data_IF_841070099975
#
_entry.id   IF_841070099975
#
_cell.length_a   1.000
_cell.length_b   1.000
_cell.length_c   1.000
_cell.angle_alpha   90.00
_cell.angle_beta   90.00
_cell.angle_gamma   90.00
#
_symmetry.space_group_name_H-M   'P 1'
#
loop_
_entity.id
_entity.type
_entity.pdbx_description
1 polymer ?
#
# COMPACT_ATOMS: atom_id res chain seq x y z
N UNK A 1 13.37 -18.80 -28.56
CA UNK A 1 13.43 -19.33 -28.04
C UNK A 1 12.91 -18.99 -26.20
N UNK A 2 14.57 -17.72 -25.66
CA UNK A 2 14.43 -16.64 -24.69
C UNK A 2 13.57 -15.70 -24.95
N UNK A 3 13.82 -15.09 -26.42
CA UNK A 3 12.92 -13.79 -26.71
C UNK A 3 11.30 -14.30 -26.81
N UNK A 4 11.23 -14.91 -27.09
CA UNK A 4 9.49 -15.66 -27.25
C UNK A 4 9.03 -15.90 -25.97
N UNK A 5 9.74 -16.44 -25.19
CA UNK A 5 9.52 -16.64 -23.97
C UNK A 5 8.55 -15.05 -22.79
N UNK A 6 10.06 -13.97 -23.30
CA UNK A 6 10.15 -12.46 -22.43
C UNK A 6 8.51 -11.96 -23.50
N UNK A 7 8.34 -11.74 -24.43
CA UNK A 7 7.27 -11.93 -25.39
C UNK A 7 5.55 -12.09 -25.06
N UNK A 8 5.57 -13.73 -24.24
CA UNK A 8 4.82 -13.82 -23.43
C UNK A 8 4.32 -12.78 -22.00
N UNK A 9 3.50 -12.12 -22.57
CA UNK A 9 3.03 -11.20 -21.30
C UNK A 9 3.05 -11.71 -20.49
N UNK A 10 1.78 -12.84 -20.44
CA UNK A 10 2.08 -13.69 -18.99
C UNK A 10 3.58 -13.93 -18.28
N UNK A 11 4.86 -14.67 -19.27
CA UNK A 11 5.65 -14.79 -18.40
C UNK A 11 6.15 -13.28 -17.96
N UNK A 12 5.80 -12.49 -19.07
CA UNK A 12 6.79 -11.24 -18.66
C UNK A 12 6.11 -10.87 -16.86
N UNK A 13 4.89 -10.77 -16.89
CA UNK A 13 4.62 -10.60 -15.21
C UNK A 13 4.74 -11.54 -14.24
N UNK A 14 4.69 -12.40 -14.45
CA UNK A 14 5.07 -13.63 -13.74
C UNK A 14 6.85 -12.87 -12.94
N UNK A 15 7.76 -13.24 -13.85
CA UNK A 15 8.62 -12.90 -13.68
C UNK A 15 9.03 -11.39 -13.39
N UNK A 16 8.54 -10.17 -13.09
CA UNK A 16 8.08 -8.96 -13.07
C UNK A 16 7.79 -9.26 -11.15
N UNK A 17 7.02 -9.73 -11.01
CA UNK A 17 6.42 -10.17 -9.70
C UNK A 17 7.28 -10.90 -9.11
N UNK A 18 7.87 -12.06 -9.64
CA UNK A 18 9.25 -12.72 -8.73
C UNK A 18 10.49 -12.07 -8.69
N UNK A 19 10.50 -11.00 -9.38
CA UNK A 19 11.85 -10.17 -9.39
C UNK A 19 11.51 -9.18 -8.28
N UNK A 20 10.40 -8.70 -8.60
CA UNK A 20 10.02 -7.70 -7.61
C UNK A 20 9.85 -8.07 -5.98
N UNK A 21 9.44 -9.17 -5.57
CA UNK A 21 9.53 -9.65 -4.14
C UNK A 21 11.05 -9.89 -3.84
N UNK A 22 11.76 -10.83 -4.79
CA UNK A 22 13.37 -10.40 -4.58
C UNK A 22 13.82 -9.73 -3.94
N UNK A 23 13.47 -8.48 -5.09
CA UNK A 23 14.38 -6.80 -4.57
C UNK A 23 13.94 -6.48 -3.16
N UNK A 24 11.92 -6.94 -3.00
CA UNK A 24 12.07 -6.34 -2.05
C UNK A 24 12.06 -6.93 -0.56
N UNK A 25 12.41 -8.19 -0.39
CA UNK A 25 12.95 -8.85 0.37
C UNK A 25 14.52 -8.33 1.15
N UNK A 26 14.78 -7.24 0.38
CA UNK A 26 16.59 -6.78 0.84
C UNK A 26 16.33 -5.27 1.80
N UNK A 27 16.81 -5.98 3.16
CA UNK A 27 16.79 -4.59 3.83
C UNK A 27 17.99 -3.74 3.98
N UNK A 28 18.30 -2.45 3.53
CA UNK A 28 19.13 -1.81 3.42
C UNK A 28 18.87 -0.86 4.45
N UNK A 29 19.64 -1.01 5.76
CA UNK A 29 19.79 -0.25 6.98
C UNK A 29 18.07 -0.47 7.76
N UNK A 30 17.75 -1.49 7.58
CA UNK A 30 16.29 -1.64 8.47
C UNK A 30 15.45 -0.83 7.53
N UNK A 31 15.81 -0.87 6.35
CA UNK A 31 14.59 -0.37 5.09
C UNK A 31 14.65 -1.40 4.31
N UNK A 32 13.37 -2.05 4.05
CA UNK A 32 12.37 -2.39 2.75
C UNK A 32 12.13 -1.96 2.03
N UNK A 33 11.95 -2.16 0.58
CA UNK A 33 11.17 -1.74 -0.16
C UNK A 33 9.95 -2.62 -0.58
N UNK A 34 9.48 -3.74 0.10
CA UNK A 34 8.61 -4.60 0.10
C UNK A 34 7.71 -4.76 -1.14
N UNK A 35 6.39 -5.30 -1.09
CA UNK A 35 5.84 -5.22 -2.28
C UNK A 35 6.17 -4.15 -2.92
N UNK A 36 6.57 -2.99 -2.57
CA UNK A 36 6.67 -1.59 -4.11
C UNK A 36 7.95 -2.14 -4.46
N UNK A 37 8.65 -3.15 -4.41
CA UNK A 37 9.71 -3.30 -5.16
C UNK A 37 9.31 -3.88 -6.87
N UNK A 38 8.22 -4.17 -6.76
CA UNK A 38 7.67 -4.50 -7.95
C UNK A 38 7.42 -3.49 -9.18
N UNK A 39 7.16 -2.24 -8.58
CA UNK A 39 6.56 -1.13 -9.69
C UNK A 39 8.11 -0.76 -10.14
N UNK A 40 9.64 -0.71 -9.34
CA UNK A 40 10.61 -0.70 -9.81
C UNK A 40 11.14 -1.21 -11.37
N UNK A 41 10.81 -2.96 -11.11
CA UNK A 41 11.37 -3.77 -11.62
C UNK A 41 10.24 -3.78 -13.26
N UNK A 42 9.22 -3.38 -12.45
CA UNK A 42 7.97 -3.07 -13.62
C UNK A 42 8.12 -2.12 -14.69
N UNK A 43 9.00 -0.61 -13.92
CA UNK A 43 8.76 0.23 -14.98
C UNK A 43 11.05 0.07 -15.86
N UNK A 44 11.04 -1.02 -15.08
CA UNK A 44 12.91 -1.66 -15.95
C UNK A 44 12.08 -2.44 -17.16
N UNK A 45 11.56 -3.06 -16.57
CA UNK A 45 11.17 -3.86 -17.75
C UNK A 45 10.35 -3.01 -18.93
N UNK A 46 9.38 -2.51 -18.54
CA UNK A 46 8.50 -1.15 -19.60
C UNK A 46 9.73 -0.46 -20.34
N UNK A 47 10.81 -0.19 -19.80
CA UNK A 47 12.04 1.12 -20.42
C UNK A 47 12.66 -0.14 -21.73
N UNK A 48 12.77 -1.60 -21.22
CA UNK A 48 12.82 -2.51 -22.68
C UNK A 48 12.54 -2.99 -22.99
N UNK A 49 10.66 -2.24 -23.15
CA UNK A 49 9.79 -2.86 -23.82
C UNK A 49 8.71 -3.39 -23.62
N UNK A 50 9.04 -4.36 -22.73
CA UNK A 50 7.95 -5.18 -22.32
C UNK A 50 6.52 -4.34 -22.21
N UNK A 51 5.20 -4.96 -22.72
CA UNK A 51 4.41 -4.58 -22.41
C UNK A 51 3.39 -5.53 -21.90
N UNK A 52 2.44 -5.49 -20.65
CA UNK A 52 1.51 -5.69 -20.51
C UNK A 52 -0.33 -5.60 -21.32
N UNK A 53 -0.80 -6.47 -21.72
CA UNK A 53 -2.25 -5.88 -21.60
C UNK A 53 -2.97 -5.30 -20.59
N UNK A 54 -3.78 -4.31 -21.00
CA UNK A 54 -4.16 -3.73 -20.28
C UNK A 54 -5.47 -4.27 -19.72
N UNK A 55 -6.33 -5.60 -20.11
CA UNK A 55 -7.29 -6.18 -19.41
C UNK A 55 -6.37 -7.04 -17.81
N UNK A 56 -5.10 -7.49 -17.99
CA UNK A 56 -4.42 -8.05 -17.04
C UNK A 56 -4.74 -6.96 -15.65
N UNK A 57 -4.14 -5.93 -16.64
CA UNK A 57 -3.86 -4.64 -15.63
C UNK A 57 -5.12 -4.05 -14.67
N UNK A 58 -6.51 -3.98 -15.57
CA UNK A 58 -7.94 -4.49 -14.62
C UNK A 58 -7.84 -5.49 -13.97
N UNK A 59 -7.94 -6.91 -14.55
CA UNK A 59 -8.24 -7.69 -13.83
C UNK A 59 -6.98 -7.77 -12.16
N UNK A 60 -6.05 -7.37 -11.88
CA UNK A 60 -5.23 -6.86 -11.21
C UNK A 60 -5.60 -6.05 -10.21
N UNK A 61 -6.26 -4.61 -10.76
CA UNK A 61 -6.48 -3.65 -9.81
C UNK A 61 -8.15 -4.40 -9.54
N UNK A 62 -8.94 -4.96 -9.85
CA UNK A 62 -9.89 -5.54 -9.10
C UNK A 62 -9.98 -6.50 -7.67
N UNK A 63 -8.78 -7.14 -8.37
CA UNK A 63 -8.64 -8.31 -7.84
C UNK A 63 -7.83 -7.47 -5.94
N UNK A 64 -6.75 -6.14 -6.42
CA UNK A 64 -6.59 -5.57 -5.48
C UNK A 64 -7.31 -4.56 -4.68
N UNK A 65 -8.73 -4.55 -5.15
CA UNK A 65 -9.90 -3.74 -4.51
C UNK A 65 -9.85 -4.71 -3.49
N UNK A 66 -10.61 -5.99 -4.28
CA UNK A 66 -11.54 -7.09 -3.62
C UNK A 66 -10.68 -7.45 -2.20
N UNK A 67 -9.35 -7.62 -2.07
CA UNK A 67 -8.46 -8.14 -1.60
C UNK A 67 -8.44 -7.17 -0.57
N UNK A 68 -8.31 -6.03 -0.44
CA UNK A 68 -8.58 -4.36 0.67
C UNK A 68 -9.42 -4.43 1.31
N UNK A 69 -10.84 -4.65 0.53
CA UNK A 69 -12.09 -4.80 1.00
C UNK A 69 -12.16 -6.40 2.11
N UNK A 70 -11.57 -7.35 1.92
CA UNK A 70 -12.39 -8.10 2.37
C UNK A 70 -11.30 -7.97 3.61
N UNK A 71 -9.90 -7.89 3.60
CA UNK A 71 -9.03 -7.39 4.75
C UNK A 71 -8.98 -6.51 5.42
N UNK A 72 -9.94 -5.39 4.91
CA UNK A 72 -10.31 -3.96 5.79
C UNK A 72 -11.68 -3.73 6.34
N UNK A 73 -12.53 -4.88 5.93
CA UNK A 73 -14.34 -4.80 6.24
C UNK A 73 -14.37 -5.11 7.74
N UNK A 74 -13.65 -6.29 8.16
CA UNK A 74 -14.28 -6.60 9.30
C UNK A 74 -14.08 -5.76 10.72
N UNK A 75 -12.42 -5.20 10.37
CA UNK A 75 -12.18 -3.73 11.27
C UNK A 75 -12.85 -1.92 10.81
N UNK A 76 -13.44 -1.91 9.98
CA UNK A 76 -13.55 -0.69 9.45
C UNK A 76 -14.75 -0.12 9.98
N UNK A 77 -15.92 -0.68 10.21
CA UNK A 77 -17.44 -0.24 11.29
C UNK A 77 -16.82 -0.17 12.61
N UNK A 78 -16.17 -1.11 13.31
CA UNK A 78 -16.21 -0.58 14.84
C UNK A 78 -14.60 0.48 14.45
N UNK A 79 -13.96 1.41 13.76
CA UNK A 79 -13.37 1.93 13.62
C UNK A 79 -13.76 3.60 13.27
N UNK A 80 -14.86 3.41 12.74
CA UNK A 80 -15.87 4.21 12.12
C UNK A 80 -16.77 4.62 13.22
N UNK A 81 -17.43 3.78 14.09
CA UNK A 81 -18.47 3.97 14.91
C UNK A 81 -17.13 4.68 16.21
N UNK A 82 -15.84 4.08 16.31
CA UNK A 82 -15.28 4.72 17.06
C UNK A 82 -14.40 5.98 17.28
N UNK A 83 -14.41 6.17 15.90
CA UNK A 83 -13.21 7.14 15.48
C UNK A 83 -13.73 7.97 14.47
N UNK A 84 -14.76 7.74 13.19
CA UNK A 84 -15.03 7.55 12.41
C UNK A 84 -14.84 9.65 11.80
N UNK A 85 -15.05 10.21 12.94
CA UNK A 85 -15.41 11.74 12.99
C UNK A 85 -14.08 12.26 12.35
N UNK A 86 -13.40 11.91 13.36
CA UNK A 86 -11.75 12.52 13.22
C UNK A 86 -11.06 11.81 12.09
N UNK A 87 -10.76 10.13 12.17
CA UNK A 87 -10.50 9.95 10.86
C UNK A 87 -11.00 10.41 9.30
N UNK A 88 -12.27 11.00 9.57
CA UNK A 88 -12.86 11.52 8.21
C UNK A 88 -12.05 13.01 7.87
N UNK A 89 -12.10 13.70 8.99
CA UNK A 89 -11.26 14.60 8.96
C UNK A 89 -9.60 14.70 9.04
N UNK A 90 -9.10 14.03 9.20
CA UNK A 90 -7.85 13.81 8.91
C UNK A 90 -7.47 14.07 7.16
N UNK A 91 -8.24 12.55 7.15
CA UNK A 91 -8.42 12.07 5.64
C UNK A 91 -8.86 13.63 4.95
N UNK A 92 -9.43 14.46 4.81
CA UNK A 92 -10.37 15.49 4.17
C UNK A 92 -8.80 16.51 3.93
N UNK A 93 -8.30 16.14 5.42
CA UNK A 93 -7.42 17.68 5.62
C UNK A 93 -6.19 17.20 4.29
N UNK A 94 -5.79 15.62 4.78
CA UNK A 94 -4.59 15.22 3.72
C UNK A 94 -5.06 15.46 2.69
N UNK A 95 -6.07 15.01 1.66
CA UNK A 95 -6.64 15.12 0.44
C UNK A 95 -6.38 16.52 -0.13
N UNK A 96 -6.94 17.44 0.80
CA UNK A 96 -7.24 18.83 0.41
C UNK A 96 -5.80 19.31 0.18
N UNK A 97 -4.74 19.28 1.27
CA UNK A 97 -3.79 19.98 1.47
C UNK A 97 -2.43 19.44 0.16
N UNK A 98 -3.02 17.95 -0.05
CA UNK A 98 -2.04 17.54 -1.52
C UNK A 98 -2.88 18.05 -2.37
N UNK A 99 -4.05 17.70 -2.79
CA UNK A 99 -4.74 18.65 -3.74
C UNK A 99 -4.26 20.49 -4.46
N UNK A 100 -4.55 20.89 -3.09
CA UNK A 100 -4.01 22.71 -3.21
C UNK A 100 -2.35 22.41 -3.56
N UNK A 101 -1.58 21.48 -2.98
CA UNK A 101 -0.05 22.07 -2.99
C UNK A 101 0.01 21.10 -4.68
N UNK A 102 -0.34 19.98 -4.71
CA UNK A 102 -0.34 19.53 -6.99
C UNK A 102 -1.09 20.90 -7.45
N UNK A 103 -1.75 21.68 -7.46
CA UNK A 103 -2.38 22.97 -8.22
C UNK A 103 -1.23 23.99 -8.17
N UNK A 104 -0.81 24.40 -6.94
CA UNK A 104 0.37 25.17 -6.32
C UNK A 104 1.41 25.05 -7.38
N UNK A 105 1.77 23.52 -7.31
CA UNK A 105 3.26 23.24 -8.28
C UNK A 105 2.76 23.70 -9.78
N UNK A 106 1.82 22.74 -10.16
CA UNK A 106 0.76 23.17 -11.31
C UNK A 106 1.36 24.45 -12.04
N UNK A 107 0.73 25.77 -11.25
CA UNK A 107 0.59 26.90 -12.26
C UNK A 107 2.32 27.37 -11.81
N UNK A 108 3.18 27.07 -10.20
CA UNK A 108 4.34 27.77 -10.41
C UNK A 108 4.83 26.87 -11.45
N UNK A 109 5.12 25.61 -11.69
CA UNK A 109 5.95 25.14 -12.41
C UNK A 109 5.32 24.60 -13.97
N UNK A 110 4.26 25.20 -14.38
CA UNK A 110 3.37 25.44 -15.88
C UNK A 110 3.32 23.65 -15.71
N UNK A 111 3.16 22.96 -15.50
CA UNK A 111 2.77 21.60 -15.58
C UNK A 111 1.83 21.05 -16.28
N UNK A 112 1.26 20.22 -17.17
CA UNK A 112 -0.08 19.89 -17.68
C UNK A 112 -0.57 19.05 -16.46
N UNK A 113 -1.48 18.85 -17.01
CA UNK A 113 -2.71 18.66 -15.81
C UNK A 113 -2.67 16.71 -15.65
N UNK A 114 -2.43 15.76 -16.85
CA UNK A 114 -2.26 15.01 -16.48
C UNK A 114 -1.24 14.36 -15.74
N UNK A 115 0.18 15.39 -15.56
CA UNK A 115 1.23 14.86 -15.05
C UNK A 115 1.03 15.50 -13.90
N UNK A 116 0.10 16.47 -13.20
CA UNK A 116 0.08 16.66 -12.03
C UNK A 116 -0.87 16.27 -11.47
N UNK A 117 -2.15 15.07 -12.25
CA UNK A 117 -2.51 13.90 -11.20
C UNK A 117 -1.97 12.90 -11.17
N UNK A 118 -1.42 13.08 -12.10
CA UNK A 118 -0.33 11.07 -11.99
C UNK A 118 0.65 11.50 -11.00
N UNK A 119 1.20 12.71 -10.92
CA UNK A 119 2.01 13.46 -9.50
C UNK A 119 1.45 13.01 -8.24
N UNK A 120 0.29 13.85 -7.62
CA UNK A 120 -0.46 13.44 -6.64
C UNK A 120 -0.98 11.83 -6.47
N UNK A 121 -1.57 10.94 -7.49
CA UNK A 121 -1.39 10.03 -7.24
C UNK A 121 -0.26 8.75 -6.99
N UNK A 122 0.73 9.33 -7.36
CA UNK A 122 2.36 8.51 -7.37
C UNK A 122 2.75 8.88 -5.74
N UNK A 123 2.65 10.69 -5.63
CA UNK A 123 3.29 10.64 -3.88
C UNK A 123 2.36 10.18 -3.09
N UNK A 124 1.13 10.23 -3.09
CA UNK A 124 0.09 9.24 -2.16
C UNK A 124 -0.07 7.45 -2.37
N UNK A 125 0.81 7.01 -3.26
CA UNK A 125 1.01 5.91 -3.30
C UNK A 125 -0.25 5.11 -3.49
N UNK A 126 -1.18 5.92 -4.20
CA UNK A 126 -2.47 5.71 -4.42
C UNK A 126 -2.69 4.87 -5.75
N UNK A 127 -2.43 3.73 -6.00
CA UNK A 127 -2.56 3.07 -7.08
C UNK A 127 -4.22 3.02 -7.65
N UNK A 128 -5.45 2.89 -6.50
CA UNK A 128 -6.47 3.05 -7.55
C UNK A 128 -6.63 4.61 -8.06
N UNK A 129 -5.72 5.49 -7.51
CA UNK A 129 -5.61 7.02 -7.90
C UNK A 129 -5.30 7.28 -9.34
N UNK A 130 -4.13 6.44 -9.65
CA UNK A 130 -3.73 5.96 -10.65
C UNK A 130 -4.43 5.21 -11.63
N UNK A 131 -5.16 4.47 -11.03
CA UNK A 131 -5.93 4.03 -11.89
C UNK A 131 -7.21 5.10 -12.82
N UNK A 132 -7.43 6.00 -11.79
CA UNK A 132 -8.82 7.08 -12.25
C UNK A 132 -8.10 8.47 -13.19
N UNK A 133 -6.69 8.64 -12.87
CA UNK A 133 -6.00 9.30 -13.61
C UNK A 133 -5.74 9.21 -15.20
N UNK A 134 -5.53 8.01 -15.13
CA UNK A 134 -5.62 7.27 -16.83
C UNK A 134 -7.07 7.22 -17.10
N UNK A 135 -7.83 6.85 -16.81
CA UNK A 135 -9.20 6.97 -17.09
C UNK A 135 -9.76 8.48 -17.73
N UNK A 136 -9.63 8.87 -16.56
CA UNK A 136 -10.01 10.62 -16.96
C UNK A 136 -9.09 11.51 -17.60
N UNK A 137 -7.94 11.09 -17.79
CA UNK A 137 -6.69 12.32 -18.96
C UNK A 137 -6.63 11.47 -19.96
N UNK A 138 -6.81 10.05 -20.20
CA UNK A 138 -6.63 9.21 -21.47
C UNK A 138 -5.16 9.29 -21.91
N UNK A 139 -4.52 10.17 -20.76
CA UNK A 139 -3.29 10.83 -21.44
C UNK A 139 -2.18 9.24 -20.68
N UNK A 140 -0.78 8.78 -21.56
CA UNK A 140 -0.17 8.35 -20.83
C UNK A 140 1.10 9.22 -19.82
N UNK A 141 0.77 10.17 -19.83
CA UNK A 141 1.95 11.67 -18.81
C UNK A 141 1.11 11.17 -17.68
N UNK A 142 0.31 10.47 -17.49
CA UNK A 142 -0.43 10.42 -15.86
C UNK A 142 0.49 9.47 -15.37
N UNK A 143 0.50 8.14 -16.34
CA UNK A 143 1.22 6.96 -15.24
C UNK A 143 3.30 7.24 -15.63
N UNK A 144 3.65 7.82 -16.05
CA UNK A 144 4.73 8.60 -16.16
C UNK A 144 5.22 9.24 -15.06
N UNK A 145 3.97 10.13 -14.72
CA UNK A 145 4.84 11.00 -13.67
C UNK A 145 3.93 10.75 -12.21
N UNK A 146 3.17 9.27 -12.26
CA UNK A 146 3.01 8.27 -11.48
C UNK A 146 4.35 7.52 -10.94
N UNK A 147 4.74 7.27 -11.72
CA UNK A 147 6.25 6.70 -11.78
C UNK A 147 7.44 7.31 -11.19
N UNK A 148 7.31 8.46 -11.64
CA UNK A 148 8.54 9.20 -11.17
C UNK A 148 8.12 9.86 -9.17
N UNK A 149 6.81 9.78 -9.56
CA UNK A 149 6.32 10.44 -8.05
C UNK A 149 7.03 9.23 -7.27
N UNK A 150 5.97 8.00 -7.14
CA UNK A 150 6.04 7.24 -6.01
C UNK A 150 6.81 6.35 -5.68
N UNK A 151 8.03 6.51 -6.25
CA UNK A 151 9.44 6.11 -5.08
C UNK A 151 9.64 7.37 -4.11
N UNK A 152 9.39 8.52 -4.33
CA UNK A 152 9.75 9.42 -3.30
C UNK A 152 8.16 9.34 -2.26
N UNK A 153 7.20 9.09 -2.27
CA UNK A 153 6.04 8.54 -1.96
C UNK A 153 6.37 7.53 -0.86
N UNK A 154 6.78 6.52 -1.92
CA UNK A 154 7.33 5.38 -0.24
C UNK A 154 7.90 5.45 0.53
N UNK A 155 9.28 6.43 0.12
CA UNK A 155 10.34 7.03 0.74
C UNK A 155 10.14 7.56 1.90
N UNK A 156 9.09 8.74 1.28
CA UNK A 156 8.58 9.94 2.68
C UNK A 156 7.86 9.29 3.43
N UNK A 157 7.07 8.38 3.08
CA UNK A 157 6.05 8.09 4.41
C UNK A 157 7.23 7.35 5.26
N UNK A 158 7.99 6.10 4.33
CA UNK A 158 8.90 5.36 5.65
C UNK A 158 9.56 6.56 6.21
N UNK A 159 10.37 7.34 6.11
CA UNK A 159 10.91 8.59 6.44
C UNK A 159 10.21 9.31 7.78
N UNK A 160 8.67 9.59 7.57
CA UNK A 160 8.15 10.35 8.00
C UNK A 160 7.36 9.26 9.38
N UNK A 161 6.94 7.99 9.23
CA UNK A 161 6.73 7.09 9.86
C UNK A 161 7.99 6.98 11.39
N UNK A 162 9.29 6.85 10.63
CA UNK A 162 10.18 6.42 11.40
C UNK A 162 10.79 8.00 12.22
N UNK A 163 10.64 8.95 11.26
CA UNK A 163 11.23 10.51 12.29
C UNK A 163 9.99 10.98 13.39
N UNK A 164 9.17 10.83 13.17
CA UNK A 164 7.88 11.62 13.43
C UNK A 164 7.85 10.94 15.43
N UNK A 165 8.14 9.70 15.77
CA UNK A 165 8.01 9.38 17.14
C UNK A 165 9.58 9.88 17.71
N UNK A 166 10.31 9.94 17.21
CA UNK A 166 11.84 10.40 17.62
C UNK A 166 11.76 12.43 17.21
N UNK A 167 10.64 12.82 16.64
CA UNK A 167 10.69 14.18 16.84
C UNK A 167 9.37 14.57 17.71
N UNK A 168 8.67 13.53 17.67
CA UNK A 168 7.81 14.09 19.33
C UNK A 168 8.09 13.30 20.55
N UNK A 169 9.53 13.08 20.32
CA UNK A 169 9.73 12.34 21.80
C UNK A 169 8.98 11.36 22.19
N UNK A 170 8.21 10.56 21.46
CA UNK A 170 7.37 9.47 22.16
C UNK A 170 7.91 8.26 22.28
N UNK A 171 7.54 7.32 23.10
CA UNK A 171 7.96 5.97 23.56
C UNK A 171 7.29 5.31 23.06
N UNK A 172 7.78 4.45 22.04
CA UNK A 172 7.40 3.63 20.98
C UNK A 172 7.04 2.72 21.74
N UNK A 173 7.83 2.13 23.10
CA UNK A 173 7.18 0.81 23.54
C UNK A 173 7.10 1.37 24.68
N UNK A 174 6.63 2.37 25.41
CA UNK A 174 5.38 2.59 26.49
C UNK A 174 4.03 2.61 25.63
N UNK A 175 4.10 3.41 24.57
CA UNK A 175 2.79 3.25 24.02
C UNK A 175 1.92 2.03 23.73
N UNK A 176 2.94 1.10 23.05
CA UNK A 176 2.54 -0.52 22.52
C UNK A 176 1.97 -0.91 23.79
N UNK A 177 2.75 -0.70 25.13
CA UNK A 177 1.95 -1.29 26.41
C UNK A 177 0.94 -1.07 26.59
N UNK A 178 0.62 0.51 26.57
CA UNK A 178 -0.19 0.51 26.63
C UNK A 178 -1.76 0.58 26.15
N UNK A 179 -1.45 0.56 24.72
CA UNK A 179 -2.41 -0.24 23.79
C UNK A 179 -2.48 -1.73 24.59
N UNK A 180 -1.46 -2.35 25.13
CA UNK A 180 -2.03 -3.86 24.97
C UNK A 180 -2.45 -4.18 26.63
N UNK A 181 -2.61 -3.20 27.17
CA UNK A 181 -3.76 -3.17 28.47
C UNK A 181 -4.68 -2.65 28.22
N UNK A 182 -4.85 -1.69 27.71
CA UNK A 182 -6.18 -1.22 26.66
C UNK A 182 -6.71 -2.69 26.29
N UNK A 183 -6.38 -3.16 25.32
CA UNK A 183 -6.99 -4.31 24.67
C UNK A 183 -7.02 -5.42 25.68
N UNK A 184 -6.43 -5.51 26.34
CA UNK A 184 -6.05 -6.84 27.41
C UNK A 184 -7.65 -6.98 28.38
N UNK A 185 -7.89 -5.33 28.82
CA UNK A 185 -9.14 -5.24 29.42
C UNK A 185 -10.78 -4.85 28.59
N UNK A 186 -10.32 -4.76 27.36
CA UNK A 186 -11.42 -5.05 26.24
C UNK A 186 -12.19 -6.42 26.09
N UNK A 187 -10.66 -7.31 25.77
CA UNK A 187 -11.34 -8.70 25.87
C UNK A 187 -10.42 -9.58 26.61
N UNK A 188 -11.25 -10.41 27.14
CA UNK A 188 -10.36 -11.40 28.38
C UNK A 188 -9.44 -12.50 27.84
N UNK A 189 -8.78 -12.44 28.29
CA UNK A 189 -7.68 -13.47 28.30
C UNK A 189 -8.01 -15.21 27.44
N UNK A 190 -7.71 -14.99 26.39
CA UNK A 190 -7.88 -16.77 26.28
C UNK A 190 -7.17 -17.61 26.64
N UNK A 191 -7.31 -18.09 28.04
CA UNK A 191 -6.39 -18.99 28.86
C UNK A 191 -6.27 -20.29 28.21
N UNK A 192 -5.52 -20.97 27.91
CA UNK A 192 -4.99 -22.29 27.49
C UNK A 192 -5.26 -23.03 28.54
N UNK A 193 -6.12 -23.74 29.13
CA UNK A 193 -6.08 -24.65 30.29
C UNK A 193 -5.96 -25.81 29.71
N UNK A 194 -4.74 -26.84 30.05
CA UNK A 194 -4.79 -27.86 29.81
C UNK A 194 -5.78 -29.04 30.91
N UNK A 195 -6.92 -29.64 30.50
CA UNK A 195 -7.41 -30.06 31.37
C UNK A 195 -6.88 -31.91 31.59
N UNK A 196 -7.02 -32.25 33.12
CA UNK A 196 -6.74 -34.33 32.62
C UNK A 196 -7.81 -34.48 32.88
N UNK A 197 -8.42 -34.70 31.73
CA UNK A 197 -10.06 -35.73 32.09
C UNK A 197 -9.54 -36.97 32.89
N UNK A 198 -10.29 -36.80 33.75
CA UNK A 198 -10.27 -38.23 34.83
C UNK A 198 -11.79 -38.98 34.78
N UNK A 199 -12.67 -38.71 34.31
CA UNK A 199 -13.89 -39.40 34.22
C UNK A 199 -13.50 -40.65 32.83
N UNK A 200 -13.93 -41.89 33.24
CA UNK A 200 -13.55 -43.40 32.90
C UNK A 200 -14.17 -42.91 31.53
N UNK A 201 -15.65 -42.62 31.71
CA UNK A 201 -16.49 -42.89 30.59
C UNK A 201 -16.58 -41.96 29.80
N UNK A 202 -15.38 -41.43 29.73
CA UNK A 202 -15.45 -40.21 27.86
C UNK A 202 -14.18 -40.98 27.06
N UNK A 203 -13.30 -42.03 27.61
CA UNK A 203 -12.15 -42.91 26.82
C UNK A 203 -13.26 -44.09 26.50
N UNK A 204 -14.24 -44.28 26.54
CA UNK A 204 -14.77 -45.67 26.15
C UNK A 204 -16.28 -45.37 24.94
N UNK A 205 -15.99 -44.44 23.97
CA UNK A 205 -16.56 -44.28 22.99
C UNK A 205 -15.72 -43.56 21.50
#
# INVERSE_FOLDING_TARGET
>A
MFTDLLNSSYFALFLIVALGFMLGRIKIKGLSLDVSAVIFIALLFGHFGVIIPKELGNFGLVLFIFTIGIQAGPGFFDSFRSKGKTLIIITLLIICSAALTATGLKYAFDIDTPSVVGLIAGALTSTPGLAVAIDSTHSPLASIAYGIAYPFGVIGVILFVKLLPRIMHIDLDREARRLEKERRGQFPELLTCIYRVTNPVVFGR
#
